data_IF_791064901783
#
_entry.id   IF_791064901783
#
_cell.length_a   1.000
_cell.length_b   1.000
_cell.length_c   1.000
_cell.angle_alpha   90.00
_cell.angle_beta   90.00
_cell.angle_gamma   90.00
#
_symmetry.space_group_name_H-M   'P 1'
#
loop_
_entity.id
_entity.type
_entity.pdbx_description
1 polymer ?
#
# COMPACT_ATOMS: atom_id res chain seq x y z
N UNK A 1 -3.86 -2.70 7.37
CA UNK A 1 -4.71 -1.11 6.60
C UNK A 1 -3.57 -0.10 6.43
N UNK A 2 -3.73 0.07 5.04
CA UNK A 2 -3.15 1.27 4.84
C UNK A 2 -3.76 2.29 4.82
N UNK A 3 -3.30 3.51 5.58
CA UNK A 3 -3.96 4.49 5.80
C UNK A 3 -3.39 6.06 5.15
N UNK A 4 -4.44 6.69 4.62
CA UNK A 4 -3.37 8.19 4.17
C UNK A 4 -2.49 8.67 4.82
N UNK A 5 -3.08 9.09 5.83
CA UNK A 5 -2.84 9.85 7.32
C UNK A 5 -1.32 8.44 7.92
N UNK A 6 -0.47 9.10 8.41
CA UNK A 6 0.48 8.35 9.17
C UNK A 6 0.17 8.80 10.99
N UNK A 7 -0.30 9.76 10.92
CA UNK A 7 -0.69 9.74 12.68
C UNK A 7 -1.80 10.10 13.38
N UNK A 8 -2.08 9.18 14.16
CA UNK A 8 -3.22 8.59 14.36
C UNK A 8 -4.56 8.48 13.67
N UNK A 9 -4.86 7.48 13.02
CA UNK A 9 -5.45 7.58 12.12
C UNK A 9 -7.32 6.82 12.71
N UNK A 10 -8.00 7.40 12.05
CA UNK A 10 -9.51 6.83 12.60
C UNK A 10 -10.27 6.29 11.33
N UNK A 11 -10.24 4.79 11.51
CA UNK A 11 -10.97 3.86 10.76
C UNK A 11 -12.67 4.68 9.94
N UNK A 12 -13.09 5.33 10.71
CA UNK A 12 -14.80 5.97 10.28
C UNK A 12 -14.53 7.11 9.71
N UNK A 13 -13.14 7.84 9.77
CA UNK A 13 -12.79 9.08 8.53
C UNK A 13 -12.37 9.25 8.05
N UNK A 14 -10.77 8.53 8.21
CA UNK A 14 -10.10 8.68 7.25
C UNK A 14 -9.79 8.03 6.20
N UNK A 15 -9.22 8.19 4.94
CA UNK A 15 -8.96 7.42 3.83
C UNK A 15 -7.93 6.12 4.31
N UNK A 16 -8.36 5.60 3.48
CA UNK A 16 -7.70 4.02 3.89
C UNK A 16 -7.87 2.67 2.77
N UNK A 17 -6.97 1.56 2.50
CA UNK A 17 -6.68 0.87 1.37
C UNK A 17 -6.62 -0.47 2.24
N UNK A 18 -7.83 -1.30 2.48
CA UNK A 18 -7.65 -2.74 2.98
C UNK A 18 -7.75 -3.79 2.17
N UNK A 19 -6.60 -4.88 2.43
CA UNK A 19 -6.32 -6.14 1.49
C UNK A 19 -7.76 -6.61 2.02
N UNK A 20 -8.82 -6.89 1.36
CA UNK A 20 -9.64 -8.20 1.27
C UNK A 20 -8.74 -9.49 1.42
N UNK A 21 -8.47 -9.67 0.10
CA UNK A 21 -7.92 -10.98 -1.02
C UNK A 21 -6.75 -10.32 -1.42
N UNK A 22 -6.39 -11.48 -2.07
CA UNK A 22 -5.43 -11.71 -3.19
C UNK A 22 -5.48 -10.65 -4.01
N UNK A 23 -6.90 -10.32 -4.62
CA UNK A 23 -7.31 -9.50 -5.65
C UNK A 23 -8.71 -8.43 -5.86
N UNK A 24 -8.45 -8.52 -4.37
CA UNK A 24 -9.78 -7.27 -3.53
C UNK A 24 -9.14 -6.66 -2.74
N UNK A 25 -9.65 -5.16 -2.93
CA UNK A 25 -9.23 -4.55 -1.83
C UNK A 25 -10.56 -3.53 -1.33
N UNK A 26 -10.81 -3.16 -0.44
CA UNK A 26 -11.57 -2.26 0.23
C UNK A 26 -11.16 -1.10 0.49
N UNK A 27 -11.85 0.00 -0.42
CA UNK A 27 -10.82 1.62 -0.22
C UNK A 27 -12.05 2.08 0.14
N UNK A 28 -11.72 3.00 1.44
CA UNK A 28 -12.23 4.04 1.75
C UNK A 28 -12.07 5.85 0.79
N UNK A 29 -12.74 6.37 0.83
CA UNK A 29 -12.07 7.72 0.02
C UNK A 29 -13.43 8.36 -0.38
N UNK A 30 -13.29 9.61 -0.24
CA UNK A 30 -14.28 10.14 -1.09
C UNK A 30 -14.88 10.32 -2.52
N UNK A 31 -13.61 10.13 -3.28
CA UNK A 31 -13.59 9.65 -4.72
C UNK A 31 -12.17 8.81 -4.93
N UNK A 32 -12.77 7.76 -5.82
CA UNK A 32 -11.97 6.84 -6.20
C UNK A 32 -11.86 7.23 -8.33
N UNK A 33 -10.73 7.67 -8.60
CA UNK A 33 -10.66 7.27 -10.10
C UNK A 33 -10.38 5.97 -10.75
N UNK A 34 -9.33 5.83 -11.86
CA UNK A 34 -9.38 4.33 -11.86
C UNK A 34 -7.88 3.92 -11.25
N UNK A 35 -8.15 2.60 -10.46
CA UNK A 35 -7.07 1.60 -10.36
C UNK A 35 -5.83 1.62 -11.47
N UNK A 36 -4.60 1.46 -11.68
CA UNK A 36 -4.10 1.31 -12.34
C UNK A 36 -3.22 0.03 -12.01
N UNK A 37 -2.57 -1.09 -12.93
CA UNK A 37 -2.50 -2.14 -12.48
C UNK A 37 -1.02 -2.55 -11.71
N UNK A 38 -0.17 -1.36 -11.70
CA UNK A 38 0.64 -0.51 -11.05
C UNK A 38 0.65 -0.30 -9.64
N UNK A 39 -0.44 -0.21 -8.88
CA UNK A 39 -1.11 0.11 -7.79
C UNK A 39 -0.98 -1.12 -6.70
N UNK A 40 -1.36 -2.39 -7.66
CA UNK A 40 -1.31 -3.56 -6.83
C UNK A 40 0.24 -3.94 -6.04
N UNK A 41 1.30 -3.39 -6.94
CA UNK A 41 2.89 -3.81 -6.08
C UNK A 41 3.10 -2.48 -5.47
N UNK A 42 2.69 -1.69 -5.39
CA UNK A 42 3.01 -0.48 -4.76
C UNK A 42 2.24 -0.96 -2.75
N UNK A 43 1.02 -1.54 -3.40
CA UNK A 43 0.00 -1.81 -2.19
C UNK A 43 0.86 -3.07 -1.34
N UNK A 44 1.40 -4.11 -2.08
CA UNK A 44 2.32 -5.06 -1.12
C UNK A 44 3.30 -4.67 -0.52
N UNK A 45 3.99 -3.61 -1.47
CA UNK A 45 5.42 -3.02 -0.91
C UNK A 45 5.32 -2.05 0.11
N UNK A 46 4.07 -1.63 0.39
CA UNK A 46 3.56 -1.03 1.64
C UNK A 46 3.76 -1.92 2.72
N UNK A 47 2.25 -2.54 2.53
CA UNK A 47 2.10 -3.86 3.22
C UNK A 47 3.38 -4.49 4.13
N UNK A 48 4.47 -4.91 3.28
CA UNK A 48 5.82 -5.56 3.37
C UNK A 48 6.26 -4.81 4.46
N UNK A 49 6.48 -3.42 4.28
CA UNK A 49 7.38 -2.21 4.72
C UNK A 49 7.00 -1.86 5.82
N UNK A 50 5.27 -2.32 6.43
CA UNK A 50 4.44 -1.94 7.53
C UNK A 50 4.88 -2.86 8.20
N UNK A 51 5.31 -4.36 8.22
CA UNK A 51 5.79 -5.52 8.71
C UNK A 51 6.59 -5.19 9.82
N UNK A 52 6.18 -5.76 11.11
CA UNK A 52 7.11 -5.12 12.26
C UNK A 52 7.67 -6.48 12.18
N UNK A 53 7.21 -7.80 12.25
CA UNK A 53 8.04 -8.98 12.17
C UNK A 53 7.94 -10.08 11.46
N UNK A 54 6.68 -10.22 10.51
CA UNK A 54 6.54 -11.29 9.72
C UNK A 54 5.79 -10.69 8.56
N UNK A 55 6.37 -11.58 7.16
CA UNK A 55 5.35 -11.48 6.36
C UNK A 55 5.25 -12.87 5.79
N UNK A 56 4.23 -13.18 5.21
CA UNK A 56 4.02 -14.34 4.07
C UNK A 56 3.83 -14.27 3.09
N UNK A 57 4.33 -14.73 2.34
CA UNK A 57 4.14 -14.96 0.42
C UNK A 57 4.67 -16.01 0.21
N UNK A 58 3.64 -17.08 -0.83
CA UNK A 58 3.45 -17.95 -1.39
C UNK A 58 5.30 -18.63 -2.09
N UNK A 59 6.19 -16.92 -3.13
CA UNK A 59 7.09 -17.10 -3.37
C UNK A 59 8.26 -16.93 -2.72
N UNK A 60 9.15 -17.42 -2.62
CA UNK A 60 10.15 -17.08 -1.60
C UNK A 60 11.57 -15.82 -1.81
N UNK A 61 10.85 -15.88 -3.31
CA UNK A 61 11.74 -14.35 -3.70
C UNK A 61 11.13 -13.51 -3.55
N UNK A 62 9.94 -13.12 -3.19
CA UNK A 62 9.02 -12.03 -3.67
C UNK A 62 9.13 -10.94 -2.37
N UNK A 63 10.01 -11.10 -1.69
CA UNK A 63 10.03 -10.53 -0.34
C UNK A 63 11.20 -9.73 -0.70
N UNK A 64 12.29 -10.31 -1.19
CA UNK A 64 13.41 -9.63 -1.83
C UNK A 64 13.57 -8.96 -3.01
N UNK A 65 12.55 -8.93 -4.32
CA UNK A 65 11.87 -8.15 -5.11
C UNK A 65 11.59 -7.00 -4.43
N UNK A 66 10.28 -7.24 -3.60
CA UNK A 66 9.92 -5.65 -3.12
C UNK A 66 10.68 -5.04 -2.38
N UNK A 67 11.81 -5.90 -1.56
CA UNK A 67 12.72 -4.98 -0.76
C UNK A 67 13.69 -4.05 -2.03
N UNK A 68 14.31 -4.71 -3.16
CA UNK A 68 14.80 -3.86 -4.08
C UNK A 68 14.31 -2.79 -4.76
N UNK A 69 12.92 -3.08 -5.32
CA UNK A 69 12.45 -2.50 -5.69
C UNK A 69 11.69 -1.29 -4.90
N UNK A 70 11.43 -1.40 -3.68
CA UNK A 70 11.69 -0.23 -2.55
C UNK A 70 12.39 0.46 -2.67
N UNK A 71 13.52 -0.07 -2.35
CA UNK A 71 15.27 0.73 -2.34
C UNK A 71 15.92 1.14 -4.13
N UNK A 72 15.25 0.77 -4.70
CA UNK A 72 15.60 1.72 -6.07
C UNK A 72 14.52 2.69 -6.16
N UNK A 73 13.57 3.11 -5.44
CA UNK A 73 12.27 4.00 -6.61
C UNK A 73 11.56 4.92 -5.25
N UNK A 74 11.68 4.33 -4.26
CA UNK A 74 11.13 5.55 -3.08
C UNK A 74 11.89 5.45 -1.88
N UNK A 75 11.72 6.84 -1.41
CA UNK A 75 12.92 7.77 -0.70
C UNK A 75 12.57 7.55 1.01
N UNK A 76 10.97 6.93 0.64
CA UNK A 76 10.20 6.60 2.15
C UNK A 76 9.12 5.88 1.90
N UNK A 77 8.61 5.21 2.82
CA UNK A 77 7.22 4.82 2.55
C UNK A 77 5.98 6.00 3.03
N UNK A 78 6.05 6.73 3.46
CA UNK A 78 5.45 8.01 3.29
C UNK A 78 5.47 8.63 1.80
N UNK A 79 6.50 8.96 1.46
CA UNK A 79 6.50 8.77 -0.24
C UNK A 79 5.57 8.25 -1.01
N UNK A 80 5.83 6.58 -0.47
CA UNK A 80 5.13 5.58 -1.52
C UNK A 80 3.74 5.68 -1.20
N UNK A 81 3.07 5.67 0.01
CA UNK A 81 1.58 6.01 0.45
C UNK A 81 1.40 7.27 -0.10
N UNK A 82 1.40 7.87 -0.46
CA UNK A 82 1.07 9.29 -1.09
C UNK A 82 0.97 9.41 -2.34
N UNK A 83 1.86 8.62 -3.49
CA UNK A 83 1.72 8.10 -4.55
C UNK A 83 0.97 7.86 -5.05
N UNK A 84 0.40 6.58 -4.36
CA UNK A 84 -0.94 5.34 -3.86
C UNK A 84 -2.23 6.31 -3.97
N UNK A 85 -2.11 6.90 -2.80
CA UNK A 85 -3.21 7.78 -2.53
C UNK A 85 -3.80 9.13 -3.30
N UNK A 86 -2.68 9.13 -4.27
CA UNK A 86 -2.28 10.54 -5.61
C UNK A 86 -3.16 9.66 -6.75
N UNK A 87 -2.60 8.82 -6.94
CA UNK A 87 -3.13 7.84 -8.08
C UNK A 87 -4.65 7.42 -8.13
N UNK A 88 -4.98 7.09 -6.74
CA UNK A 88 -6.01 6.31 -6.60
C UNK A 88 -7.20 7.55 -6.10
N UNK A 89 -7.29 8.58 -5.75
CA UNK A 89 -7.95 9.60 -5.30
C UNK A 89 -8.37 11.08 -6.32
N UNK A 90 -6.81 11.23 -6.71
CA UNK A 90 -6.62 12.48 -7.51
C UNK A 90 -7.08 12.24 -9.12
#
# INVERSE_FOLDING_TARGET
IIFQKSRTPDIYIDDFIFPLTKNHYLIRANKINRVPNTVKIELDLILFKQAKKYVSCTNSQYPELLNKCFQYNYESLEALKNKVFNELLN
#
